data_IF_310379679114
#
_entry.id   IF_310379679114
#
_cell.length_a   1.000
_cell.length_b   1.000
_cell.length_c   1.000
_cell.angle_alpha   90.00
_cell.angle_beta   90.00
_cell.angle_gamma   90.00
#
_symmetry.space_group_name_H-M   'P 1'
#
loop_
_entity.id
_entity.type
_entity.pdbx_description
1 polymer ?
#
# COMPACT_ATOMS: atom_id res chain seq x y z
N UNK A 1 5.52 37.29 -7.07
CA UNK A 1 4.87 36.92 -6.24
C UNK A 1 3.59 35.64 -7.09
N UNK A 2 4.05 34.50 -6.96
CA UNK A 2 3.20 33.62 -7.62
C UNK A 2 1.51 33.52 -6.79
N UNK A 3 0.64 33.96 -7.67
CA UNK A 3 -0.83 33.63 -7.38
C UNK A 3 -0.98 32.42 -7.22
N UNK A 4 -1.70 31.99 -6.14
CA UNK A 4 -1.87 30.61 -5.63
C UNK A 4 -3.50 30.00 -6.71
N UNK A 5 -2.46 29.10 -7.74
CA UNK A 5 -3.72 28.96 -8.91
C UNK A 5 -4.88 28.08 -8.24
N UNK A 6 -6.40 28.11 -8.51
CA UNK A 6 -7.24 27.88 -8.07
C UNK A 6 -7.22 26.77 -8.66
N UNK A 7 -6.43 25.49 -8.91
CA UNK A 7 -6.65 24.03 -9.03
C UNK A 7 -6.96 23.29 -7.85
N UNK A 8 -8.00 22.81 -7.90
CA UNK A 8 -8.66 21.77 -7.14
C UNK A 8 -7.33 20.93 -7.30
N UNK A 9 -6.74 20.55 -5.96
CA UNK A 9 -6.34 19.60 -5.09
C UNK A 9 -7.12 18.24 -6.11
N UNK A 10 -6.67 17.01 -6.80
CA UNK A 10 -7.08 16.27 -7.53
C UNK A 10 -6.96 15.07 -5.72
N UNK A 11 -8.37 15.27 -5.77
CA UNK A 11 -8.91 14.22 -4.48
C UNK A 11 -7.76 12.91 -3.76
N UNK A 12 -7.08 12.50 -3.14
CA UNK A 12 -6.60 11.55 -3.06
C UNK A 12 -7.76 10.90 -2.14
N UNK A 13 -7.92 9.60 -2.34
CA UNK A 13 -8.60 8.66 -1.43
C UNK A 13 -7.85 7.16 -1.13
N UNK A 14 -8.05 7.07 -0.11
CA UNK A 14 -7.54 5.00 0.24
C UNK A 14 -8.84 4.36 0.48
N UNK A 15 -8.52 3.56 -0.44
CA UNK A 15 -9.55 2.71 -0.93
C UNK A 15 -9.27 0.86 -0.24
N UNK A 16 -10.03 0.40 0.00
CA UNK A 16 -9.34 -1.07 0.18
C UNK A 16 -8.60 -1.89 -0.62
N UNK A 17 -7.45 -2.33 -0.38
CA UNK A 17 -6.61 -2.96 -1.59
C UNK A 17 -7.80 -4.35 -2.23
N UNK A 18 -7.98 -4.32 -3.40
CA UNK A 18 -8.14 -5.34 -4.47
C UNK A 18 -6.97 -6.15 -5.19
N UNK A 19 -7.94 -7.74 -5.45
CA UNK A 19 -6.90 -8.03 -6.06
C UNK A 19 -6.29 -7.78 -7.56
N UNK A 20 -7.29 -6.70 -8.09
CA UNK A 20 -7.23 -6.01 -9.45
C UNK A 20 -6.08 -5.00 -9.46
N UNK A 21 -5.65 -4.68 -8.16
CA UNK A 21 -4.60 -3.26 -8.02
C UNK A 21 -3.32 -4.57 -7.66
N UNK A 22 -3.62 -5.41 -7.64
CA UNK A 22 -2.13 -5.99 -7.52
C UNK A 22 -1.31 -5.87 -8.61
N UNK A 23 -1.45 -5.89 -9.80
CA UNK A 23 -0.59 -5.89 -11.13
C UNK A 23 0.18 -4.37 -11.36
N UNK A 24 -0.12 -3.42 -10.46
CA UNK A 24 0.06 -1.90 -10.30
C UNK A 24 1.01 -2.10 -9.18
N UNK A 25 0.93 -2.41 -7.88
CA UNK A 25 2.28 -2.32 -7.32
C UNK A 25 2.79 -3.32 -7.12
N UNK A 26 2.62 -4.22 -8.37
CA UNK A 26 3.65 -5.15 -8.49
C UNK A 26 5.16 -4.59 -9.23
N UNK A 27 4.39 -3.75 -10.32
CA UNK A 27 5.22 -3.17 -11.46
C UNK A 27 5.93 -2.01 -10.57
N UNK A 28 5.57 -1.28 -9.47
CA UNK A 28 6.46 -0.65 -8.58
C UNK A 28 8.05 -1.21 -8.06
N UNK A 29 8.20 -2.04 -8.32
CA UNK A 29 9.97 -2.69 -7.91
C UNK A 29 10.04 -3.61 -8.90
N UNK A 30 10.88 -2.60 -9.95
CA UNK A 30 11.92 -3.61 -10.70
C UNK A 30 13.42 -3.78 -10.46
N UNK A 31 13.63 -3.87 -8.64
CA UNK A 31 14.55 -4.62 -7.79
C UNK A 31 14.36 -4.92 -6.85
N UNK A 32 15.24 -5.90 -6.37
CA UNK A 32 15.18 -6.48 -4.87
C UNK A 32 15.36 -5.43 -4.11
N UNK A 33 16.04 -4.34 -4.30
CA UNK A 33 16.54 -3.57 -2.87
C UNK A 33 15.50 -2.70 -3.37
N UNK A 34 14.29 -2.29 -4.07
CA UNK A 34 13.32 -1.65 -4.03
C UNK A 34 12.20 -2.23 -3.25
N UNK A 35 11.90 -3.81 -3.23
CA UNK A 35 11.02 -4.07 -2.91
C UNK A 35 11.71 -4.57 -1.29
N UNK A 36 12.68 -4.40 -1.14
CA UNK A 36 13.05 -4.46 0.22
C UNK A 36 13.12 -3.41 1.13
N UNK A 37 13.26 -2.83 0.60
CA UNK A 37 13.06 -0.90 0.92
C UNK A 37 11.52 -0.81 1.48
N UNK A 38 10.60 -1.27 0.81
CA UNK A 38 9.65 -1.51 0.76
C UNK A 38 8.81 -2.18 1.67
N UNK A 39 9.09 -3.20 2.04
CA UNK A 39 8.50 -4.23 2.06
C UNK A 39 8.99 -4.65 3.64
N UNK A 40 10.42 -4.69 3.90
CA UNK A 40 11.19 -5.22 4.33
C UNK A 40 11.77 -6.77 3.67
N UNK A 41 12.92 -7.41 4.62
CA UNK A 41 13.69 -8.70 4.01
C UNK A 41 12.82 -9.56 3.83
N UNK A 42 11.11 -9.81 3.71
CA UNK A 42 10.61 -11.04 4.52
C UNK A 42 9.84 -11.08 2.72
N UNK A 43 9.55 -10.24 1.75
CA UNK A 43 9.58 -10.48 0.53
C UNK A 43 10.53 -10.44 0.08
N UNK A 44 10.70 -11.29 -1.43
CA UNK A 44 11.53 -11.15 -2.69
C UNK A 44 10.97 -10.73 -4.08
N UNK A 45 11.58 -10.27 -4.76
CA UNK A 45 11.26 -10.00 -6.13
C UNK A 45 11.74 -10.90 -6.99
N UNK A 46 11.10 -11.31 -8.04
CA UNK A 46 9.65 -10.28 -8.12
C UNK A 46 8.64 -10.57 -7.06
N UNK A 47 7.77 -9.78 -6.84
CA UNK A 47 6.91 -9.36 -5.78
C UNK A 47 5.32 -10.57 -6.86
N UNK A 48 5.08 -11.67 -5.78
CA UNK A 48 4.19 -11.92 -6.49
C UNK A 48 3.00 -12.33 -5.26
N UNK A 49 1.78 -12.27 -5.88
CA UNK A 49 0.51 -12.47 -4.65
C UNK A 49 0.38 -13.28 -3.53
N UNK A 50 1.30 -14.75 -4.29
CA UNK A 50 1.63 -15.90 -3.30
C UNK A 50 2.36 -14.72 -1.65
N UNK A 51 3.22 -14.56 -2.07
CA UNK A 51 3.97 -13.64 -1.00
C UNK A 51 2.53 -12.76 -0.15
N UNK A 52 2.08 -12.41 -0.34
CA UNK A 52 1.01 -11.37 -0.09
C UNK A 52 -0.18 -12.30 0.47
N UNK A 53 -0.33 -13.53 0.30
CA UNK A 53 -1.36 -14.41 1.26
C UNK A 53 -1.35 -14.11 2.26
N UNK A 54 -0.52 -14.04 3.15
CA UNK A 54 -0.74 -13.58 4.91
C UNK A 54 -0.98 -12.46 4.99
N UNK A 55 -0.63 -11.59 4.18
CA UNK A 55 -0.85 -10.44 4.19
C UNK A 55 -3.05 -10.10 4.18
N UNK A 56 -2.86 -10.62 2.95
CA UNK A 56 -4.59 -10.59 2.82
C UNK A 56 -5.32 -11.26 3.67
N UNK A 57 -4.75 -12.50 4.05
CA UNK A 57 -5.64 -13.32 5.32
C UNK A 57 -5.73 -12.59 6.52
N UNK A 58 -5.00 -11.79 7.18
CA UNK A 58 -4.54 -11.33 8.19
C UNK A 58 -5.49 -10.34 8.11
N UNK A 59 -6.15 -9.59 6.74
CA UNK A 59 -7.01 -8.14 7.03
C UNK A 59 -8.36 -8.88 6.76
N UNK A 60 -8.53 -10.00 6.63
CA UNK A 60 -9.99 -10.79 6.85
C UNK A 60 -10.37 -11.29 8.10
N UNK A 61 -9.51 -11.29 8.76
CA UNK A 61 -9.57 -11.47 10.46
C UNK A 61 -10.76 -10.50 10.94
N UNK A 62 -11.77 -11.22 12.11
CA UNK A 62 -12.35 -10.50 12.58
C UNK A 62 -12.02 -10.68 14.64
N UNK A 63 -11.68 -10.06 14.81
CA UNK A 63 -11.51 -8.63 14.70
C UNK A 63 -9.74 -8.60 13.76
N UNK A 64 -9.09 -7.77 12.53
CA UNK A 64 -8.75 -7.57 11.53
C UNK A 64 -7.04 -7.65 12.48
N UNK A 65 -6.21 -8.03 11.98
CA UNK A 65 -4.39 -7.87 12.05
C UNK A 65 -3.73 -6.96 11.55
N UNK A 66 -4.76 -6.44 10.37
CA UNK A 66 -4.05 -5.31 9.52
C UNK A 66 -5.08 -5.26 8.53
N UNK A 67 -4.51 -4.05 7.79
CA UNK A 67 -5.39 -3.64 6.64
C UNK A 67 -4.91 -2.81 5.54
N UNK A 68 -4.93 -3.06 4.43
CA UNK A 68 -4.07 -2.76 3.43
C UNK A 68 -5.10 -1.83 2.28
N UNK A 69 -4.63 -0.44 1.84
CA UNK A 69 -5.08 -0.17 1.00
C UNK A 69 -4.24 0.13 0.26
N UNK A 70 -4.50 1.05 -1.18
CA UNK A 70 -4.40 1.38 -2.84
C UNK A 70 -4.75 2.66 -2.42
N UNK A 71 -3.97 3.95 -2.80
CA UNK A 71 -4.24 5.13 -2.65
C UNK A 71 -4.90 5.34 -4.27
N UNK A 72 -5.74 6.12 -4.66
CA UNK A 72 -6.55 6.75 -5.47
C UNK A 72 -6.63 7.50 -5.77
N UNK A 73 -5.91 8.37 -7.29
CA UNK A 73 -6.43 9.70 -7.55
C UNK A 73 -7.38 9.63 -8.66
N UNK A 74 -7.78 10.48 -8.84
CA UNK A 74 -9.24 10.38 -10.53
C UNK A 74 -9.04 8.71 -10.85
N UNK A 75 -9.48 7.92 -10.42
CA UNK A 75 -9.72 6.26 -10.02
C UNK A 75 -7.83 5.44 -10.68
N UNK A 76 -7.07 6.21 -10.72
CA UNK A 76 -5.96 5.59 -10.97
C UNK A 76 -5.09 5.07 -9.57
N UNK A 77 -4.56 3.85 -9.40
CA UNK A 77 -3.80 3.57 -8.20
C UNK A 77 -2.65 4.16 -8.38
N UNK A 78 -2.10 4.93 -7.46
CA UNK A 78 -0.69 6.26 -7.03
C UNK A 78 -0.25 5.48 -5.77
N UNK A 79 -0.29 4.32 -5.07
CA UNK A 79 0.09 4.19 -4.05
C UNK A 79 -0.06 3.20 -2.96
N UNK A 80 0.34 2.32 -2.17
CA UNK A 80 -0.22 1.29 -1.18
C UNK A 80 0.66 1.49 0.07
N UNK A 81 -0.65 1.40 1.16
CA UNK A 81 -0.49 1.34 2.76
C UNK A 81 -0.87 0.56 2.92
N UNK A 82 -0.73 0.21 4.46
CA UNK A 82 -0.58 -0.83 5.34
C UNK A 82 -0.85 -0.33 6.73
N UNK A 83 -1.49 -0.76 7.79
CA UNK A 83 -1.95 -0.21 8.54
C UNK A 83 -1.76 -1.92 9.87
N UNK A 84 -0.45 -2.37 10.74
CA UNK A 84 -0.31 -3.34 11.76
C UNK A 84 -1.17 -3.05 12.62
N UNK A 85 -1.84 -3.84 13.45
CA UNK A 85 -2.53 -3.98 14.61
C UNK A 85 -1.71 -4.88 15.67
N UNK A 86 -0.81 -4.11 16.96
CA UNK A 86 -0.39 -4.82 17.59
C UNK A 86 -1.50 -4.66 19.27
N UNK A 87 -3.07 -5.55 19.10
CA UNK A 87 -3.44 -5.39 20.18
C UNK A 87 -3.01 -5.72 21.39
N UNK A 88 -2.00 -6.57 21.53
CA UNK A 88 -1.30 -6.70 23.08
C UNK A 88 -0.86 -5.59 23.55
N UNK A 89 -0.09 -4.56 22.72
CA UNK A 89 0.27 -3.21 23.15
C UNK A 89 -0.48 -1.85 23.26
N UNK A 90 -1.65 -2.26 22.36
CA UNK A 90 -2.73 -1.02 22.47
C UNK A 90 -2.17 -0.13 20.91
N UNK A 91 -0.95 -0.34 19.80
CA UNK A 91 -0.84 0.55 19.10
C UNK A 91 -1.15 -0.41 17.93
N UNK A 92 -0.44 0.74 16.96
CA UNK A 92 -0.95 0.45 15.69
C UNK A 92 -0.09 0.81 14.94
N UNK A 93 0.43 0.28 13.55
CA UNK A 93 2.20 0.67 12.75
C UNK A 93 1.79 1.00 11.61
N UNK A 94 1.85 2.41 11.27
CA UNK A 94 1.96 2.24 9.64
C UNK A 94 2.81 1.73 8.69
N UNK A 95 3.01 0.67 7.97
CA UNK A 95 3.79 0.26 7.43
C UNK A 95 3.78 -0.01 5.79
N UNK A 96 5.29 -0.60 5.02
CA UNK A 96 4.93 -0.80 3.16
C UNK A 96 4.11 0.14 2.74
N UNK A 97 4.45 1.71 2.80
CA UNK A 97 3.90 2.72 2.22
C UNK A 97 4.64 3.00 1.26
N UNK A 98 4.43 3.08 -0.14
CA UNK A 98 4.84 3.21 -1.38
C UNK A 98 3.85 4.32 -2.03
N UNK A 99 4.51 5.22 -2.54
CA UNK A 99 4.05 6.16 -4.02
C UNK A 99 4.78 5.53 -4.64
N UNK A 100 4.19 5.47 -6.00
CA UNK A 100 4.14 5.29 -7.38
C UNK A 100 3.75 6.17 -8.07
N UNK A 101 4.28 7.24 -8.01
CA UNK A 101 4.15 8.61 -9.24
C UNK A 101 4.59 8.37 -10.50
N UNK A 102 3.62 8.26 -11.54
CA UNK A 102 4.47 8.21 -13.19
C UNK A 102 4.75 9.75 -12.92
#
# INVERSE_FOLDING_TARGET
MPTPGTGSVPELQLVPFQLGHFPILQRWFATEKELVQWAGPALRHPLSLEQMHEDLAESRRRPPLRLLWSACRDDQVIGHCQLLFDRRNGVVRLARIVLAPT
#
